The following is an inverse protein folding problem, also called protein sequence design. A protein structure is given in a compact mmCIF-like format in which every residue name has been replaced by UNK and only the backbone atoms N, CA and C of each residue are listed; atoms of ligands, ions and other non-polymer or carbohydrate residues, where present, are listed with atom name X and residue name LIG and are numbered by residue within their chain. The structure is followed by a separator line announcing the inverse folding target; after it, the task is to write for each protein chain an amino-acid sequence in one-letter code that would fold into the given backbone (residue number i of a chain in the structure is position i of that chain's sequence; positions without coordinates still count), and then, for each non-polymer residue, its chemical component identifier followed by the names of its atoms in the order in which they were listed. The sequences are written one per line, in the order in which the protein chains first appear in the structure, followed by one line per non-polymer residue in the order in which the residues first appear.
data_IF_234298034290
#
_entry.id   IF_234298034290
#
_cell.length_a   1.000
_cell.length_b   1.000
_cell.length_c   1.000
_cell.angle_alpha   90.00
_cell.angle_beta   90.00
_cell.angle_gamma   90.00
#
_symmetry.space_group_name_H-M   'P 1'
#
loop_
_entity.id
_entity.type
_entity.pdbx_description
1 polymer ?
#
# COMPACT_ATOMS: atom_id res chain seq x y z
N UNK A 1 -9.56 -4.05 -0.35
CA UNK A 1 -8.33 -2.88 -0.80
C UNK A 1 -7.17 -3.21 0.39
N UNK A 2 -7.52 -3.97 1.48
CA UNK A 2 -6.99 -3.82 2.08
C UNK A 2 -5.34 -4.57 2.05
N UNK A 3 -6.00 -5.80 1.50
CA UNK A 3 -5.09 -7.00 0.92
C UNK A 3 -3.93 -6.62 0.54
N UNK A 4 -3.99 -5.93 -0.41
CA UNK A 4 -3.04 -5.55 -1.54
C UNK A 4 -2.14 -4.88 -0.72
N UNK A 5 -2.11 -3.74 0.05
CA UNK A 5 -1.29 -3.06 1.03
C UNK A 5 -0.31 -4.11 1.41
N UNK A 6 -0.65 -5.14 1.46
CA UNK A 6 0.51 -6.33 2.28
C UNK A 6 2.22 -5.85 2.16
N UNK A 7 2.17 -5.86 0.97
CA UNK A 7 3.71 -5.59 0.22
C UNK A 7 4.22 -4.27 0.37
N UNK A 8 3.52 -2.95 0.96
CA UNK A 8 3.74 -1.43 1.28
C UNK A 8 3.98 -1.29 2.81
N UNK A 9 3.32 -2.32 3.49
CA UNK A 9 3.07 -2.53 5.22
C UNK A 9 4.50 -3.17 5.80
N UNK A 10 4.55 -2.55 6.97
CA UNK A 10 6.06 -3.65 7.62
C UNK A 10 5.07 -4.05 8.37
N UNK A 11 4.16 -4.05 9.23
CA UNK A 11 3.42 -4.14 10.38
C UNK A 11 1.64 -3.80 10.06
N UNK A 12 0.79 -4.60 10.66
CA UNK A 12 -0.40 -4.41 10.54
C UNK A 12 -0.74 -3.69 11.98
N UNK A 13 -1.78 -2.51 11.88
CA UNK A 13 -1.97 -1.97 13.73
C UNK A 13 -2.52 -3.24 14.48
N UNK A 14 -2.94 -4.47 13.83
CA UNK A 14 -2.74 -5.66 15.19
C UNK A 14 -1.76 -5.69 15.89
N UNK A 15 -0.49 -5.75 14.79
CA UNK A 15 0.51 -6.19 15.73
C UNK A 15 1.28 -5.21 16.59
N UNK A 16 1.68 -3.86 16.27
CA UNK A 16 1.26 -2.90 17.07
C UNK A 16 1.08 -3.34 18.68
N UNK A 17 -0.04 -3.99 18.75
CA UNK A 17 -0.62 -4.23 20.29
C UNK A 17 -0.03 -5.64 21.15
N UNK A 18 0.32 -6.48 19.90
CA UNK A 18 1.17 -7.96 20.39
C UNK A 18 2.65 -7.70 20.78
N UNK A 19 2.99 -6.82 19.80
CA UNK A 19 4.66 -6.85 19.51
C UNK A 19 5.33 -5.61 20.54
N UNK A 20 6.41 -5.95 21.27
CA UNK A 20 6.91 -4.10 21.45
C UNK A 20 7.63 -3.56 20.98
N UNK A 21 7.08 -2.85 20.14
CA UNK A 21 7.83 -1.64 19.10
C UNK A 21 8.28 -0.64 19.66
N UNK A 22 7.80 0.09 20.73
CA UNK A 22 8.03 1.28 21.17
C UNK A 22 9.93 1.70 20.89
N UNK A 23 9.23 3.03 20.71
CA UNK A 23 10.38 3.48 19.62
C UNK A 23 11.04 2.77 18.19
N UNK A 24 10.58 1.81 17.95
CA UNK A 24 10.76 1.39 16.14
C UNK A 24 9.88 2.27 15.22
N UNK A 25 10.47 1.88 14.24
CA UNK A 25 10.48 2.57 12.85
C UNK A 25 9.13 1.88 12.57
N UNK A 26 7.98 2.15 11.83
CA UNK A 26 7.07 1.05 11.37
C UNK A 26 6.43 1.65 9.91
N UNK A 27 5.97 1.11 9.59
CA UNK A 27 5.18 1.61 7.79
C UNK A 27 3.65 0.74 8.14
N UNK A 28 2.58 1.53 8.47
CA UNK A 28 1.46 1.32 8.67
C UNK A 28 0.35 0.97 7.50
N UNK A 29 -0.58 0.65 7.31
CA UNK A 29 -1.50 1.40 6.31
C UNK A 29 -3.37 1.15 7.10
N UNK A 30 -3.94 2.09 6.73
CA UNK A 30 -5.48 1.62 7.13
C UNK A 30 -6.46 3.08 6.65
N UNK A 31 -7.40 2.84 6.98
CA UNK A 31 -8.76 4.29 6.42
C UNK A 31 -8.60 4.80 7.15
N UNK A 32 -8.38 6.54 6.93
CA UNK A 32 -8.87 7.42 8.48
C UNK A 32 -10.85 7.38 8.72
N UNK A 33 -10.37 6.89 10.29
CA UNK A 33 -11.73 7.66 10.91
C UNK A 33 -12.00 8.45 11.30
N UNK A 34 -11.20 9.33 11.74
CA UNK A 34 -11.49 10.62 11.96
C UNK A 34 -9.79 11.48 11.67
N UNK A 35 -9.87 12.75 12.05
CA UNK A 35 -8.63 13.95 12.04
C UNK A 35 -9.35 14.70 12.33
N UNK A 36 -8.47 15.39 13.70
CA UNK A 36 -8.87 16.52 14.24
C UNK A 36 -7.52 17.51 14.21
N UNK A 37 -7.67 18.57 13.57
CA UNK A 37 -6.31 19.42 13.35
C UNK A 37 -6.33 20.29 14.36
N UNK A 38 -5.07 20.56 14.72
CA UNK A 38 -4.81 21.40 16.19
C UNK A 38 -4.01 22.83 15.75
N UNK A 39 -4.02 23.63 16.16
CA UNK A 39 -3.28 24.71 16.23
C UNK A 39 -1.69 24.68 17.38
N UNK A 40 -0.69 24.71 16.90
CA UNK A 40 0.28 24.35 18.18
C UNK A 40 0.51 25.85 18.80
N UNK A 41 0.18 25.88 20.31
CA UNK A 41 0.71 27.37 20.94
C UNK A 41 1.83 27.84 20.82
N UNK A 42 3.02 26.85 20.49
CA UNK A 42 4.27 27.71 20.69
C UNK A 42 4.70 28.13 19.04
N UNK A 43 3.85 27.99 17.96
CA UNK A 43 4.43 28.64 17.05
C UNK A 43 2.94 28.75 15.72
N UNK A 44 2.09 28.82 16.26
CA UNK A 44 1.11 29.02 15.68
C UNK A 44 0.76 28.14 14.36
N UNK A 45 1.00 26.92 14.08
CA UNK A 45 1.23 25.97 13.52
C UNK A 45 0.12 25.38 13.55
N UNK A 46 -0.43 24.68 12.05
CA UNK A 46 -1.44 23.12 12.55
C UNK A 46 -0.68 22.37 12.46
N UNK A 47 -0.92 20.93 12.81
CA UNK A 47 -0.76 19.73 13.21
C UNK A 47 -2.10 19.39 13.26
N UNK A 48 -1.84 17.70 13.03
CA UNK A 48 -3.34 16.61 13.48
C UNK A 48 -2.79 15.40 14.35
N UNK A 49 -4.48 15.03 14.90
CA UNK A 49 -4.30 14.29 15.57
C UNK A 49 -5.49 13.09 14.86
N UNK A 50 -4.71 12.14 14.08
CA UNK A 50 -5.59 11.53 13.22
C UNK A 50 -6.00 9.80 13.87
N UNK A 51 -7.01 9.25 13.70
CA UNK A 51 -7.15 7.89 13.82
C UNK A 51 -7.20 7.04 12.28
N UNK A 52 -6.51 6.51 12.88
CA UNK A 52 -6.32 5.18 11.18
C UNK A 52 -6.90 3.89 11.93
N UNK A 53 -7.53 3.06 11.05
CA UNK A 53 -8.00 1.97 11.60
C UNK A 53 -7.92 0.66 10.22
N UNK A 54 -7.88 -0.61 10.49
CA UNK A 54 -7.18 -1.65 9.85
C UNK A 54 -8.02 -2.99 10.47
N UNK A 55 -8.98 -3.56 9.84
CA UNK A 55 -9.68 -5.08 10.68
C UNK A 55 -9.92 -5.10 11.60
N UNK A 56 -10.05 -3.84 11.91
CA UNK A 56 -10.92 -3.94 13.27
C UNK A 56 -10.13 -3.29 14.66
N UNK A 57 -8.99 -2.96 14.58
CA UNK A 57 -8.50 -2.31 15.18
C UNK A 57 -7.52 -0.79 14.74
N UNK A 58 -7.77 0.21 15.98
CA UNK A 58 -7.08 1.03 15.21
C UNK A 58 -6.25 1.83 16.35
N UNK A 59 -5.64 2.75 15.51
CA UNK A 59 -4.39 3.49 16.70
C UNK A 59 -4.58 4.91 16.23
N UNK A 60 -4.02 5.45 16.87
CA UNK A 60 -3.48 7.04 17.00
C UNK A 60 -2.18 7.53 16.10
N UNK A 61 -2.39 8.57 15.52
CA UNK A 61 -1.36 9.20 14.62
C UNK A 61 -1.20 10.90 15.00
N UNK A 62 -0.10 10.63 15.41
CA UNK A 62 0.55 12.57 15.43
C UNK A 62 1.15 12.70 14.93
N UNK A 63 0.61 13.92 14.00
CA UNK A 63 1.04 14.76 12.39
C UNK A 63 1.69 16.22 12.90
N UNK A 64 2.94 15.89 13.55
CA UNK A 64 3.54 17.30 13.44
C UNK A 64 3.78 18.15 12.27
N UNK A 65 3.71 19.75 12.32
CA UNK A 65 3.10 20.75 11.56
C UNK A 65 4.09 20.24 10.10
N UNK A 66 5.12 19.90 10.17
CA UNK A 66 6.12 19.71 9.17
C UNK A 66 5.44 18.48 7.81
N UNK A 67 5.13 17.45 8.36
CA UNK A 67 4.61 16.31 7.81
C UNK A 67 3.35 17.18 7.36
N UNK A 68 2.41 17.44 8.34
CA UNK A 68 0.77 17.63 8.22
C UNK A 68 0.86 18.46 6.98
N UNK A 69 1.34 19.95 6.83
CA UNK A 69 2.16 20.70 5.96
C UNK A 69 1.88 19.79 4.21
N UNK A 70 2.91 19.08 4.19
CA UNK A 70 3.06 18.30 3.11
C UNK A 70 2.17 17.12 3.32
N UNK A 71 1.00 16.50 3.68
CA UNK A 71 -0.24 15.37 3.82
C UNK A 71 -1.19 16.01 4.22
N UNK A 72 -1.55 16.77 4.01
CA UNK A 72 -3.11 17.66 4.71
C UNK A 72 -4.21 16.33 3.51
N UNK A 73 -4.26 16.20 2.58
CA UNK A 73 -4.95 15.60 1.73
C UNK A 73 -5.27 13.95 2.11
N UNK A 74 -4.05 13.57 2.56
CA UNK A 74 -4.04 12.07 3.20
C UNK A 74 -5.37 11.86 4.87
N UNK A 75 -5.39 12.74 5.18
CA UNK A 75 -6.40 13.33 6.29
C UNK A 75 -7.41 13.26 6.26
N UNK A 76 -7.96 12.84 5.34
CA UNK A 76 -9.38 13.36 4.92
C UNK A 76 -10.34 11.94 5.11
N UNK A 77 -11.34 12.44 6.28
CA UNK A 77 -12.14 10.87 6.71
C UNK A 77 -12.44 9.81 5.28
N UNK A 78 -12.58 8.50 5.85
CA UNK A 78 -12.53 7.72 4.28
C UNK A 78 -11.19 7.31 3.40
N UNK A 79 -10.47 8.11 3.48
CA UNK A 79 -9.13 8.14 2.74
C UNK A 79 -8.38 6.59 3.63
N UNK A 80 -7.75 6.13 2.29
CA UNK A 80 -6.78 4.61 2.73
C UNK A 80 -5.10 5.16 2.80
N UNK A 81 -4.71 5.08 3.47
CA UNK A 81 -3.34 5.87 4.11
C UNK A 81 -2.25 4.80 4.27
N UNK A 82 -1.00 4.66 3.72
CA UNK A 82 -0.13 4.46 4.31
C UNK A 82 1.17 5.49 4.95
N UNK A 83 1.26 5.18 6.36
CA UNK A 83 1.98 6.05 7.48
C UNK A 83 3.09 5.63 7.46
N UNK A 84 4.33 6.07 8.16
CA UNK A 84 5.45 5.84 8.28
C UNK A 84 5.71 6.79 9.51
N UNK A 85 6.51 6.29 10.50
CA UNK A 85 6.51 6.49 11.69
C UNK A 85 7.14 6.18 12.93
N UNK A 86 7.16 6.33 13.73
CA UNK A 86 7.42 5.91 15.26
C UNK A 86 6.75 5.41 16.15
N UNK A 87 6.67 4.48 16.41
CA UNK A 87 5.88 4.39 17.62
C UNK A 87 5.95 4.37 18.99
N UNK A 88 5.47 5.08 19.88
CA UNK A 88 5.35 5.67 20.93
C UNK A 88 4.30 4.55 21.95
N UNK A 89 4.43 4.20 23.05
CA UNK A 89 4.32 3.20 23.99
C UNK A 89 3.46 4.09 25.21
N UNK A 90 2.80 4.76 25.86
CA UNK A 90 2.56 5.06 26.93
C UNK A 90 1.52 4.00 27.65
N UNK A 91 2.04 4.18 29.31
CA UNK A 91 1.32 3.47 29.58
C UNK A 91 2.05 2.22 30.37
N UNK A 92 1.60 1.51 31.75
CA UNK A 92 2.26 0.35 32.46
C UNK A 92 1.67 -0.63 31.82
N UNK A 93 2.48 -2.22 31.53
CA UNK A 93 2.43 -3.08 31.00
C UNK A 93 0.85 -3.72 32.51
N UNK A 94 0.02 -3.46 33.11
CA UNK A 94 -0.76 -3.93 33.87
C UNK A 94 -1.79 -4.81 32.41
N UNK A 95 -1.59 -6.25 32.30
CA UNK A 95 -2.59 -6.60 31.93
C UNK A 95 -3.67 -7.30 32.48
N UNK A 96 -5.16 -6.39 32.44
CA UNK A 96 -6.13 -6.75 33.25
C UNK A 96 -6.50 -8.26 33.42
N UNK A 97 -7.26 -8.81 33.99
CA UNK A 97 -7.97 -10.30 34.31
C UNK A 97 -8.24 -10.96 32.90
N UNK A 98 -8.38 -10.22 31.97
CA UNK A 98 -8.77 -10.43 30.33
C UNK A 98 -7.81 -10.90 29.76
N UNK A 99 -7.03 -10.47 29.76
CA UNK A 99 -4.92 -10.67 28.96
C UNK A 99 -5.38 -9.21 28.19
N UNK A 100 -5.92 -7.91 28.56
CA UNK A 100 -6.07 -7.00 27.68
C UNK A 100 -4.93 -5.90 28.23
N UNK A 101 -4.04 -5.94 27.46
CA UNK A 101 -2.63 -4.78 27.60
C UNK A 101 -3.65 -3.18 27.78
N UNK A 102 -4.04 -2.60 28.50
CA UNK A 102 -4.42 -1.24 28.24
C UNK A 102 -3.19 -0.41 28.02
N UNK A 103 -2.20 -0.87 26.66
CA UNK A 103 -1.51 0.05 26.25
C UNK A 103 -1.96 0.78 25.30
N UNK A 104 -1.44 2.42 25.42
CA UNK A 104 -2.13 3.55 24.72
C UNK A 104 -1.30 3.30 23.56
N UNK A 105 -0.72 3.00 22.49
CA UNK A 105 0.01 2.94 21.25
C UNK A 105 -0.32 4.26 20.57
N UNK A 106 0.49 4.97 19.93
CA UNK A 106 0.70 6.30 18.96
C UNK A 106 1.63 6.12 18.25
N UNK A 107 1.03 6.45 17.08
CA UNK A 107 2.15 6.81 16.13
C UNK A 107 2.85 8.47 15.71
N UNK A 108 4.18 8.57 15.77
CA UNK A 108 4.52 10.17 15.23
C UNK A 108 4.90 9.79 13.90
N UNK A 109 4.26 10.17 13.25
CA UNK A 109 3.88 10.43 11.56
C UNK A 109 5.37 11.03 11.12
N UNK A 110 5.93 10.23 10.70
CA UNK A 110 7.44 10.79 9.91
C UNK A 110 7.18 11.29 8.47
N UNK A 111 6.23 10.64 7.79
CA UNK A 111 5.82 11.05 6.54
C UNK A 111 4.26 9.82 6.33
N UNK A 112 2.99 10.62 5.62
CA UNK A 112 2.29 9.97 4.74
C UNK A 112 1.77 9.98 3.47
N UNK A 113 1.11 9.31 2.75
CA UNK A 113 0.96 9.19 1.57
C UNK A 113 -0.85 8.36 1.21
N UNK A 114 -1.49 9.12 0.39
CA UNK A 114 -2.75 8.37 0.13
C UNK A 114 -2.19 6.91 -0.49
N UNK A 115 -2.58 6.03 0.08
CA UNK A 115 -3.22 4.17 -0.94
C UNK A 115 -4.01 4.63 -1.71
N UNK A 116 -3.40 5.47 -2.60
CA UNK A 116 -3.87 5.00 -4.26
C UNK A 116 -4.02 4.04 -4.91
N UNK A 117 -4.55 2.78 -4.54
CA UNK A 117 -4.49 1.53 -5.62
C UNK A 117 -3.93 2.96 -6.38
N UNK A 118 -2.57 2.54 -7.24
CA UNK A 118 -1.90 3.01 -8.35
C UNK A 118 -3.34 2.63 -9.39
N UNK A 119 -3.79 4.01 -9.25
CA UNK A 119 -4.69 4.09 -10.63
C UNK A 119 -3.53 3.61 -11.50
N UNK A 120 -3.43 2.50 -12.12
CA UNK A 120 -2.78 1.54 -13.14
C UNK A 120 -3.61 2.93 -13.97
N UNK A 121 -2.95 3.88 -14.57
CA UNK A 121 -3.20 4.98 -15.28
C UNK A 121 -4.28 3.80 -16.07
N UNK A 122 -5.63 3.48 -16.45
CA UNK A 122 -6.42 2.92 -16.72
C UNK A 122 -5.98 2.08 -17.93
N UNK A 123 -5.04 0.77 -17.81
CA UNK A 123 -4.40 -0.07 -18.51
C UNK A 123 -5.40 -0.62 -18.89
N UNK A 124 -7.19 0.05 -19.28
CA UNK A 124 -7.87 -0.61 -20.12
C UNK A 124 -7.10 -1.59 -21.31
N UNK A 125 -5.90 -1.91 -21.50
CA UNK A 125 -5.16 -2.43 -22.42
C UNK A 125 -4.46 -3.00 -21.96
N UNK A 126 -3.45 -3.35 -20.47
CA UNK A 126 -2.91 -4.04 -19.97
C UNK A 126 -3.47 -5.62 -20.52
N UNK A 127 -2.75 -6.25 -21.39
CA UNK A 127 -2.72 -7.75 -21.92
C UNK A 127 -1.84 -8.95 -21.01
N UNK A 128 -2.54 -9.72 -20.42
CA UNK A 128 -1.86 -10.65 -19.60
C UNK A 128 -1.78 -11.78 -20.65
N UNK A 129 -0.62 -12.51 -21.13
CA UNK A 129 -0.84 -13.33 -22.35
C UNK A 129 -0.14 -14.91 -21.12
N UNK A 130 -1.38 -15.86 -21.24
CA UNK A 130 -0.41 -16.99 -20.04
C UNK A 130 -0.31 -17.70 -21.14
N UNK A 131 0.83 -18.18 -20.61
CA UNK A 131 2.07 -19.82 -21.59
C UNK A 131 1.86 -20.85 -20.69
N UNK A 132 0.85 -22.23 -21.38
CA UNK A 132 0.88 -23.28 -20.36
C UNK A 132 1.95 -24.21 -20.13
N UNK A 133 1.65 -24.82 -19.61
CA UNK A 133 2.98 -26.11 -19.23
C UNK A 133 3.47 -26.64 -20.61
N UNK A 134 4.66 -26.99 -20.85
CA UNK A 134 4.71 -27.66 -21.77
C UNK A 134 4.59 -27.18 -23.04
N UNK A 135 4.48 -25.81 -23.00
CA UNK A 135 4.86 -25.02 -24.27
C UNK A 135 6.09 -25.57 -25.16
N UNK A 136 6.17 -26.15 -26.38
CA UNK A 136 7.54 -26.32 -26.82
C UNK A 136 8.43 -24.80 -27.54
N UNK A 137 10.03 -25.08 -27.34
CA UNK A 137 10.85 -24.13 -27.29
C UNK A 137 10.15 -23.32 -28.94
N UNK A 138 10.03 -23.97 -29.84
CA UNK A 138 9.22 -23.58 -31.33
C UNK A 138 8.33 -22.54 -31.19
N UNK A 139 7.22 -22.91 -30.52
CA UNK A 139 6.30 -21.89 -29.90
C UNK A 139 6.41 -21.04 -29.70
N UNK A 140 7.10 -21.26 -28.32
CA UNK A 140 8.01 -19.92 -28.36
C UNK A 140 8.45 -19.02 -28.93
N UNK A 141 9.68 -19.59 -29.33
CA UNK A 141 9.91 -18.53 -30.70
C UNK A 141 9.09 -17.74 -31.72
N UNK A 142 8.07 -18.69 -32.14
CA UNK A 142 6.92 -18.44 -32.66
C UNK A 142 6.12 -16.94 -31.70
N UNK A 143 5.89 -17.35 -31.45
CA UNK A 143 5.15 -16.34 -30.09
C UNK A 143 5.96 -15.05 -29.80
N UNK A 144 7.30 -14.61 -29.56
CA UNK A 144 7.99 -14.50 -29.58
C UNK A 144 8.05 -13.06 -30.92
N UNK A 145 8.57 -14.01 -31.80
CA UNK A 145 8.18 -13.15 -32.80
C UNK A 145 6.78 -12.51 -33.62
N UNK A 146 5.85 -12.94 -33.67
CA UNK A 146 4.66 -12.36 -33.53
C UNK A 146 4.40 -11.14 -32.34
N UNK A 147 4.69 -11.38 -31.17
CA UNK A 147 4.86 -10.00 -29.72
C UNK A 147 5.74 -9.29 -30.56
N UNK A 148 7.20 -9.35 -31.24
CA UNK A 148 8.10 -8.35 -31.46
C UNK A 148 7.27 -7.43 -32.97
N UNK A 149 6.34 -7.96 -33.82
CA UNK A 149 5.80 -7.85 -35.07
C UNK A 149 4.59 -6.85 -34.46
N UNK A 150 4.34 -6.75 -33.39
CA UNK A 150 2.68 -6.12 -33.23
C UNK A 150 2.84 -5.48 -31.70
N UNK A 151 4.39 -4.53 -31.78
CA UNK A 151 4.36 -3.67 -31.01
C UNK A 151 3.87 -2.64 -30.76
N UNK A 152 3.04 -2.24 -29.47
CA UNK A 152 1.95 -0.89 -29.58
C UNK A 152 2.02 -0.55 -28.20
N UNK A 153 0.96 0.33 -27.82
CA UNK A 153 1.07 1.34 -26.75
C UNK A 153 0.41 0.39 -24.82
N UNK A 154 -0.03 -0.50 -25.39
CA UNK A 154 -0.35 -2.19 -24.55
C UNK A 154 0.47 -2.25 -23.58
N UNK A 155 0.92 -2.02 -22.54
CA UNK A 155 1.28 -3.00 -21.77
C UNK A 155 0.90 -4.51 -21.81
N UNK A 156 2.00 -5.55 -21.42
CA UNK A 156 1.73 -6.66 -21.25
C UNK A 156 2.99 -7.69 -20.88
N UNK A 157 2.53 -8.85 -20.24
CA UNK A 157 3.17 -9.70 -19.24
C UNK A 157 2.70 -11.09 -19.64
N UNK A 158 3.88 -12.21 -20.03
CA UNK A 158 3.77 -13.33 -20.38
C UNK A 158 4.05 -14.05 -18.56
N UNK A 159 2.48 -15.05 -18.46
CA UNK A 159 2.42 -16.11 -17.35
C UNK A 159 3.16 -17.08 -17.21
N UNK A 160 4.15 -17.48 -17.28
CA UNK A 160 4.61 -19.31 -16.82
C UNK A 160 4.11 -19.50 -15.40
N UNK A 161 3.80 -20.68 -15.24
CA UNK A 161 3.24 -21.08 -13.53
C UNK A 161 4.06 -21.35 -12.82
N UNK A 162 6.12 -20.64 -13.09
CA UNK A 162 6.36 -20.26 -12.01
C UNK A 162 6.90 -18.81 -12.30
N UNK A 163 6.93 -18.16 -12.82
CA UNK A 163 7.40 -16.54 -13.10
C UNK A 163 6.47 -16.14 -13.88
N UNK A 164 6.05 -14.68 -14.04
CA UNK A 164 5.70 -13.69 -14.68
C UNK A 164 7.24 -12.81 -15.04
N UNK A 165 7.32 -12.46 -16.77
CA UNK A 165 7.91 -11.84 -17.29
C UNK A 165 7.56 -10.73 -18.19
N UNK A 166 7.72 -9.42 -17.55
CA UNK A 166 7.01 -8.12 -18.16
C UNK A 166 7.86 -7.70 -19.57
N UNK A 167 6.73 -7.67 -20.62
CA UNK A 167 7.73 -7.22 -21.89
C UNK A 167 8.28 -6.13 -22.23
N UNK A 168 9.58 -5.72 -22.46
CA UNK A 168 10.31 -4.63 -22.17
C UNK A 168 9.76 -3.50 -23.55
N UNK A 169 8.54 -3.70 -24.28
CA UNK A 169 7.43 -3.07 -24.76
C UNK A 169 5.87 -3.07 -24.99
N UNK A 170 5.55 -2.36 -25.37
CA UNK A 170 3.97 -2.72 -25.49
C UNK A 170 3.49 -3.56 -26.54
N UNK A 171 2.40 -3.99 -26.62
CA UNK A 171 1.55 -4.88 -27.73
C UNK A 171 0.02 -3.65 -28.47
N UNK A 172 0.29 -4.11 -29.65
CA UNK A 172 -0.92 -3.41 -30.68
C UNK A 172 -1.74 -4.48 -30.44
N UNK A 173 -2.67 -4.59 -29.64
CA UNK A 173 -4.03 -5.75 -29.66
C UNK A 173 -4.82 -5.48 -30.54
N UNK A 174 -5.02 -6.39 -31.84
CA UNK A 174 -5.43 -6.42 -32.86
C UNK A 174 -6.08 -8.06 -33.02
N UNK A 175 -7.37 -7.97 -34.10
CA UNK A 175 -7.83 -9.26 -34.01
C UNK A 175 -7.19 -11.15 -34.82
N UNK A 176 -5.74 -10.06 -35.57
CA UNK A 176 -4.93 -11.23 -36.05
C UNK A 176 -3.96 -11.58 -34.55
N UNK A 177 -3.77 -11.01 -33.34
CA UNK A 177 -2.93 -11.51 -32.33
C UNK A 177 -3.78 -12.64 -31.17
N UNK A 178 -5.22 -12.40 -31.82
CA UNK A 178 -5.96 -13.43 -30.92
C UNK A 178 -6.61 -14.81 -31.44
N UNK A 179 -6.00 -14.78 -32.37
CA UNK A 179 -6.19 -16.21 -33.18
C UNK A 179 -5.40 -16.95 -33.51
N UNK A 180 -4.13 -16.47 -33.09
CA UNK A 180 -2.86 -16.92 -33.16
C UNK A 180 -2.18 -17.69 -32.11
#
# INVERSE_FOLDING_TARGET
KLARMGESISHRISQLYSEDLNGQKVTIGGIVEACRPVTTKANNQQMCFAKITDSGKSVEIVVFPKVYASSVDCWKQDNLVLVSGRVETKGETEEDEDGNSNREITIIADAAKIFAEEDHEDHKDHKVIYIPKGTSQAKLVSLNTLLSANKGPAPAELVFETKTVSLPYGLAWNAGLVKA
#
